data_IF_605789234124
#
_entry.id   IF_605789234124
#
_cell.length_a   1.000
_cell.length_b   1.000
_cell.length_c   1.000
_cell.angle_alpha   90.00
_cell.angle_beta   90.00
_cell.angle_gamma   90.00
#
_symmetry.space_group_name_H-M   'P 1'
#
loop_
_entity.id
_entity.type
_entity.pdbx_description
1 polymer ?
#
# COMPACT_ATOMS: atom_id res chain seq x y z
N UNK A 1 -35.31 -39.99 16.92
CA UNK A 1 -35.97 -38.71 16.51
C UNK A 1 -35.01 -37.90 16.61
N UNK A 2 -33.46 -37.81 15.69
CA UNK A 2 -32.60 -36.45 15.96
C UNK A 2 -32.08 -36.17 14.67
N UNK A 3 -32.99 -36.13 13.42
CA UNK A 3 -32.51 -35.75 12.28
C UNK A 3 -33.32 -34.22 11.68
N UNK A 4 -34.46 -34.09 12.87
CA UNK A 4 -34.65 -32.94 12.15
C UNK A 4 -34.25 -31.18 12.41
N UNK A 5 -33.79 -31.31 13.63
CA UNK A 5 -32.81 -30.14 13.97
C UNK A 5 -31.80 -29.81 13.28
N UNK A 6 -31.27 -30.18 12.44
CA UNK A 6 -30.01 -29.86 11.68
C UNK A 6 -29.83 -29.41 10.78
N UNK A 7 -30.89 -29.44 10.17
CA UNK A 7 -31.63 -28.65 8.59
C UNK A 7 -32.28 -26.97 9.01
N UNK A 8 -32.68 -27.15 9.94
CA UNK A 8 -33.08 -26.12 10.26
C UNK A 8 -32.01 -24.67 10.38
N UNK A 9 -30.78 -24.84 11.06
CA UNK A 9 -29.96 -24.33 11.62
C UNK A 9 -28.94 -23.89 10.33
N UNK A 10 -29.02 -24.71 9.23
CA UNK A 10 -28.41 -24.58 8.11
C UNK A 10 -28.74 -23.64 7.35
N UNK A 11 -29.97 -23.04 6.89
CA UNK A 11 -30.99 -22.26 6.40
C UNK A 11 -31.09 -21.19 6.94
N UNK A 12 -30.39 -21.09 8.19
CA UNK A 12 -30.12 -19.39 8.76
C UNK A 12 -28.85 -19.21 8.61
N UNK A 13 -27.66 -19.72 8.38
CA UNK A 13 -26.44 -19.12 8.15
C UNK A 13 -26.28 -19.00 6.67
N UNK A 14 -27.57 -19.40 5.70
CA UNK A 14 -27.05 -19.04 4.20
C UNK A 14 -28.20 -17.79 4.27
N UNK A 15 -28.76 -17.23 4.77
CA UNK A 15 -29.68 -15.96 4.86
C UNK A 15 -28.76 -14.70 5.71
N UNK A 16 -27.94 -15.32 6.52
CA UNK A 16 -26.77 -13.98 6.58
C UNK A 16 -25.79 -14.27 5.95
N UNK A 17 -25.57 -13.29 4.84
CA UNK A 17 -24.37 -13.41 4.65
C UNK A 17 -23.50 -12.51 5.23
N UNK A 18 -23.34 -12.91 6.08
CA UNK A 18 -22.12 -12.49 6.96
C UNK A 18 -20.87 -12.34 6.00
N UNK A 19 -20.98 -10.64 5.31
CA UNK A 19 -19.28 -10.20 5.03
C UNK A 19 -18.84 -10.86 5.76
N UNK A 20 -17.76 -11.42 5.22
CA UNK A 20 -16.61 -12.02 6.12
C UNK A 20 -15.87 -10.91 6.18
N UNK A 21 -16.12 -10.08 7.36
CA UNK A 21 -15.10 -8.91 7.58
C UNK A 21 -13.60 -9.57 7.18
N UNK A 22 -13.31 -9.20 6.31
CA UNK A 22 -11.65 -8.75 6.05
C UNK A 22 -11.06 -8.60 7.01
N UNK A 23 -10.56 -10.15 7.50
CA UNK A 23 -10.14 -10.00 8.58
C UNK A 23 -8.25 -9.55 8.45
N UNK A 24 -8.11 -8.03 8.53
CA UNK A 24 -6.56 -7.81 8.74
C UNK A 24 -5.61 -7.98 9.75
N UNK A 25 -5.01 -8.97 9.55
CA UNK A 25 -4.34 -9.34 10.51
C UNK A 25 -3.48 -7.65 10.68
N UNK A 26 -3.72 -7.50 12.42
CA UNK A 26 -2.99 -6.56 13.08
C UNK A 26 -1.99 -7.03 13.95
N UNK A 27 -0.97 -5.48 14.15
CA UNK A 27 0.24 -5.50 15.14
C UNK A 27 -0.89 -6.27 16.18
N UNK A 28 0.06 -7.18 17.21
CA UNK A 28 -0.34 -7.62 18.62
C UNK A 28 0.34 -6.67 19.42
N UNK A 29 -0.95 -6.15 20.55
CA UNK A 29 0.05 -5.24 21.47
C UNK A 29 1.10 -5.75 22.37
N UNK A 30 2.22 -5.02 22.41
CA UNK A 30 3.37 -5.82 22.79
C UNK A 30 4.50 -6.09 22.00
N UNK A 31 4.01 -6.16 20.47
CA UNK A 31 5.15 -6.29 20.00
C UNK A 31 6.08 -5.05 19.65
N UNK A 32 7.82 -4.70 19.13
CA UNK A 32 8.41 -3.77 19.13
C UNK A 32 8.23 -3.06 18.23
N UNK A 33 8.72 -1.50 18.20
CA UNK A 33 8.37 -0.21 17.36
C UNK A 33 8.56 -0.91 16.43
N UNK A 34 8.96 -0.58 15.27
CA UNK A 34 9.30 -0.85 13.69
C UNK A 34 9.54 -2.51 13.13
N UNK A 35 8.18 -3.05 13.73
CA UNK A 35 8.55 -4.72 13.28
C UNK A 35 7.20 -4.79 12.46
N UNK A 36 7.57 -5.36 10.93
CA UNK A 36 7.33 -5.20 9.79
C UNK A 36 6.49 -6.23 9.80
N UNK A 37 5.10 -5.75 9.89
CA UNK A 37 4.00 -6.97 9.51
C UNK A 37 2.95 -6.36 8.78
N UNK A 38 2.71 -7.11 7.32
CA UNK A 38 1.70 -6.78 6.05
C UNK A 38 0.61 -7.06 7.01
N UNK A 39 -0.63 -5.80 7.30
CA UNK A 39 -1.42 -6.51 7.80
C UNK A 39 -2.96 -6.53 6.12
N UNK A 40 -2.03 -6.61 5.04
CA UNK A 40 -2.95 -6.40 4.01
C UNK A 40 -2.85 -7.70 3.18
N UNK A 41 -3.72 -7.74 2.79
CA UNK A 41 -4.26 -9.15 1.48
C UNK A 41 -2.89 -8.65 0.25
N UNK A 42 -2.70 -10.39 -0.34
CA UNK A 42 -1.77 -9.81 -1.24
C UNK A 42 -2.92 -9.73 -2.39
N UNK A 43 -2.79 -8.50 -3.11
CA UNK A 43 -3.58 -8.15 -4.16
C UNK A 43 -3.08 -8.06 -5.46
N UNK A 44 -1.21 -8.27 -5.73
CA UNK A 44 -0.48 -8.40 -6.61
C UNK A 44 0.15 -10.14 -6.20
N UNK A 45 0.69 -10.39 -7.33
CA UNK A 45 1.45 -11.36 -7.04
C UNK A 45 3.45 -11.12 -6.82
N UNK A 46 3.46 -10.15 -7.62
CA UNK A 46 4.69 -9.19 -7.51
C UNK A 46 4.43 -7.73 -7.19
N UNK A 47 5.81 -7.06 -6.89
CA UNK A 47 5.93 -6.00 -6.53
C UNK A 47 5.75 -4.88 -7.80
N UNK A 48 5.47 -4.11 -8.18
CA UNK A 48 5.78 -3.61 -9.31
C UNK A 48 6.35 -1.61 -9.04
N UNK A 49 7.73 -1.48 -9.28
CA UNK A 49 8.20 -0.40 -9.37
C UNK A 49 8.30 0.07 -10.93
N UNK A 50 7.63 1.80 -10.88
CA UNK A 50 7.39 2.50 -12.32
C UNK A 50 8.25 3.39 -11.41
N UNK A 51 9.24 3.78 -12.40
CA UNK A 51 10.01 5.27 -12.19
C UNK A 51 9.54 5.99 -13.27
N UNK A 52 9.08 7.25 -13.16
CA UNK A 52 8.55 8.49 -14.00
C UNK A 52 9.61 9.40 -13.46
N UNK A 53 10.32 9.77 -14.93
CA UNK A 53 11.61 11.22 -14.81
C UNK A 53 11.24 11.50 -15.85
N UNK A 54 11.37 13.00 -15.38
CA UNK A 54 11.16 14.34 -16.18
C UNK A 54 11.48 15.47 -15.53
N UNK A 55 11.44 16.93 -16.57
CA UNK A 55 12.05 17.83 -16.37
C UNK A 55 10.78 18.67 -17.47
N UNK A 56 11.47 20.32 -17.77
CA UNK A 56 11.02 21.00 -18.64
C UNK A 56 11.09 20.80 -20.44
N UNK A 57 12.19 19.70 -20.49
CA UNK A 57 12.56 19.04 -21.46
C UNK A 57 12.14 17.89 -22.14
N UNK A 58 12.25 16.77 -21.15
CA UNK A 58 11.50 15.57 -20.96
C UNK A 58 10.78 14.81 -20.37
N UNK A 59 10.51 13.82 -20.48
CA UNK A 59 9.42 12.54 -19.97
C UNK A 59 10.22 11.48 -20.37
N UNK A 60 10.20 10.32 -19.05
CA UNK A 60 10.41 9.10 -19.14
C UNK A 60 9.90 8.27 -18.17
N UNK A 61 9.02 7.18 -18.76
CA UNK A 61 8.35 6.04 -17.54
C UNK A 61 8.50 4.68 -18.07
N UNK A 62 9.27 4.13 -17.02
CA UNK A 62 9.82 2.79 -17.51
C UNK A 62 9.85 1.52 -16.12
N UNK A 63 9.18 0.78 -16.23
CA UNK A 63 9.16 0.00 -15.12
C UNK A 63 10.72 -0.64 -14.59
N UNK A 64 11.19 -0.89 -13.23
CA UNK A 64 12.16 -1.19 -12.63
C UNK A 64 11.88 -2.58 -12.20
N UNK A 65 12.99 -3.73 -11.89
CA UNK A 65 12.72 -4.58 -11.07
C UNK A 65 13.72 -5.02 -9.92
N UNK A 66 15.19 -4.01 -10.18
CA UNK A 66 15.71 -3.82 -9.36
C UNK A 66 16.40 -2.24 -8.60
N UNK A 67 16.48 -2.58 -7.36
CA UNK A 67 16.43 -0.91 -6.78
C UNK A 67 17.42 -0.06 -6.87
N UNK A 68 19.21 -1.08 -7.48
CA UNK A 68 19.88 -0.37 -8.11
C UNK A 68 20.20 0.45 -9.76
N UNK A 69 18.80 0.08 -10.63
CA UNK A 69 18.82 0.64 -11.57
C UNK A 69 18.08 1.76 -11.10
N UNK A 70 17.40 2.72 -10.16
CA UNK A 70 17.17 3.60 -9.59
C UNK A 70 18.51 4.32 -9.92
N UNK A 71 19.84 4.33 -9.52
CA UNK A 71 20.80 5.25 -9.47
C UNK A 71 21.11 6.38 -10.14
N UNK A 72 20.68 6.09 -11.54
CA UNK A 72 20.78 7.01 -12.41
C UNK A 72 19.86 8.46 -12.31
N UNK A 73 18.92 7.87 -11.81
CA UNK A 73 17.57 8.99 -11.82
C UNK A 73 17.97 9.80 -10.68
N UNK A 74 18.54 8.89 -9.53
CA UNK A 74 19.19 9.73 -8.34
C UNK A 74 20.05 10.81 -8.36
N UNK A 75 20.86 10.96 -9.74
CA UNK A 75 22.11 11.75 -9.49
C UNK A 75 21.38 12.65 -10.31
N UNK A 76 20.42 12.44 -11.45
CA UNK A 76 19.82 13.67 -12.13
C UNK A 76 19.20 14.91 -11.80
N UNK A 77 19.33 15.90 -12.23
CA UNK A 77 18.40 17.22 -11.67
C UNK A 77 17.29 17.24 -12.01
N UNK A 78 16.96 16.25 -12.55
CA UNK A 78 15.36 16.37 -12.97
C UNK A 78 14.33 15.69 -11.39
N UNK A 79 13.02 15.68 -11.72
CA UNK A 79 12.08 15.44 -10.99
C UNK A 79 11.74 13.91 -11.24
N UNK A 80 12.07 13.05 -10.20
CA UNK A 80 11.71 11.74 -10.17
C UNK A 80 10.56 11.27 -9.50
N UNK A 81 9.37 10.38 -9.76
CA UNK A 81 8.36 10.18 -8.73
C UNK A 81 8.43 8.48 -9.15
N UNK A 82 8.99 8.10 -8.56
CA UNK A 82 9.10 6.80 -7.84
C UNK A 82 7.31 5.56 -7.43
N UNK A 83 7.02 5.01 -8.21
CA UNK A 83 5.38 4.57 -8.01
C UNK A 83 5.58 2.90 -7.23
N UNK A 84 5.54 2.69 -6.59
CA UNK A 84 5.81 1.38 -5.99
C UNK A 84 4.33 0.69 -5.86
N UNK A 85 4.15 -0.39 -6.21
CA UNK A 85 2.70 -0.99 -6.42
C UNK A 85 2.50 -2.77 -5.46
N UNK A 86 1.96 -3.05 -4.82
CA UNK A 86 2.28 -4.29 -3.66
C UNK A 86 2.90 -4.20 -3.07
N UNK A 87 2.32 -4.41 -1.69
CA UNK A 87 3.26 -3.73 -0.17
C UNK A 87 3.47 -5.03 0.65
N UNK A 88 3.32 -6.65 -0.43
CA UNK A 88 3.41 -7.50 -0.20
C UNK A 88 4.74 -8.38 0.72
N UNK A 89 6.04 -7.89 -0.43
CA UNK A 89 7.28 -8.83 -0.02
C UNK A 89 7.80 -7.56 0.65
N UNK A 90 8.14 -7.61 1.66
CA UNK A 90 8.58 -6.66 3.11
C UNK A 90 10.05 -6.83 2.50
N UNK A 91 10.98 -7.95 2.08
CA UNK A 91 12.24 -8.02 1.81
C UNK A 91 12.82 -7.06 0.36
N UNK A 92 12.07 -7.41 -0.63
CA UNK A 92 12.20 -6.03 -1.87
C UNK A 92 12.16 -5.13 -1.27
N UNK A 93 10.92 -4.91 -0.29
CA UNK A 93 10.93 -3.02 0.31
C UNK A 93 11.80 -2.60 1.30
N UNK A 94 12.11 -3.49 1.82
CA UNK A 94 13.12 -3.23 2.82
C UNK A 94 14.75 -2.79 1.77
N UNK A 95 14.62 -3.30 0.90
CA UNK A 95 16.40 -2.77 -0.08
C UNK A 95 15.54 -1.37 -0.86
N UNK A 96 14.61 -1.22 -1.04
CA UNK A 96 14.30 0.01 -1.37
C UNK A 96 14.23 1.20 0.09
N UNK A 97 13.88 1.01 1.30
CA UNK A 97 13.61 1.73 2.20
C UNK A 97 14.93 1.84 2.95
N UNK A 98 16.23 1.08 3.32
CA UNK A 98 16.96 0.86 3.52
C UNK A 98 18.13 2.03 2.37
N UNK A 99 18.20 1.90 1.47
CA UNK A 99 19.12 2.60 -0.02
C UNK A 99 18.21 3.97 0.61
N UNK A 100 16.90 4.49 0.70
CA UNK A 100 16.95 6.05 1.15
C UNK A 100 17.27 6.38 2.90
N UNK A 101 17.41 5.05 3.18
CA UNK A 101 17.64 4.97 4.63
C UNK A 101 16.23 5.81 5.71
N UNK A 102 15.18 4.80 5.09
CA UNK A 102 13.83 5.52 6.16
C UNK A 102 13.88 4.86 7.24
N UNK A 103 13.07 5.44 8.17
CA UNK A 103 13.19 5.15 9.43
C UNK A 103 12.37 3.96 9.56
N UNK A 104 12.66 3.16 10.55
CA UNK A 104 12.01 1.64 10.95
C UNK A 104 10.51 1.98 11.16
N UNK A 105 10.36 3.33 11.65
CA UNK A 105 8.70 3.56 12.03
C UNK A 105 8.13 3.77 10.45
N UNK A 106 8.56 4.18 9.69
CA UNK A 106 8.14 4.94 8.25
C UNK A 106 7.75 3.96 7.84
N UNK A 107 8.82 2.76 7.54
CA UNK A 107 8.55 1.24 7.16
C UNK A 107 7.48 0.62 7.85
N UNK A 108 6.97 0.46 9.33
CA UNK A 108 6.00 -0.10 9.78
C UNK A 108 4.80 0.61 9.22
N UNK A 109 4.57 1.73 8.97
CA UNK A 109 3.46 2.99 8.51
C UNK A 109 3.29 2.57 7.33
N UNK A 110 3.93 2.33 6.51
CA UNK A 110 3.93 1.94 4.78
C UNK A 110 3.06 0.69 4.63
N UNK A 111 3.58 0.15 5.75
CA UNK A 111 2.68 -1.42 5.43
C UNK A 111 2.05 -2.04 6.24
N UNK A 112 1.82 -1.08 7.27
CA UNK A 112 0.34 -1.49 8.68
C UNK A 112 -0.52 -0.08 7.24
N UNK A 113 -1.73 -0.46 6.48
CA UNK A 113 -2.47 -0.17 5.58
C UNK A 113 -4.30 0.32 6.70
N UNK A 114 -3.88 0.37 7.91
CA UNK A 114 -4.81 1.38 8.43
C UNK A 114 -4.40 2.21 8.96
N UNK A 115 -3.26 3.26 8.85
CA UNK A 115 -3.13 4.30 9.88
C UNK A 115 -4.19 5.45 9.35
N UNK A 116 -4.45 6.37 10.10
CA UNK A 116 -5.09 7.67 9.91
C UNK A 116 -4.11 8.38 8.81
N UNK A 117 -4.88 9.47 8.23
CA UNK A 117 -3.79 10.38 7.87
C UNK A 117 -2.70 11.02 8.51
N UNK A 118 -1.99 11.41 8.26
CA UNK A 118 -0.49 12.30 8.67
C UNK A 118 0.33 12.44 8.22
N UNK A 119 1.09 13.86 8.17
CA UNK A 119 2.40 14.67 8.13
C UNK A 119 3.64 14.74 9.34
N UNK A 120 4.41 14.07 8.58
CA UNK A 120 5.84 13.79 9.47
C UNK A 120 6.51 14.62 8.93
N UNK A 121 7.33 15.47 9.76
CA UNK A 121 8.83 15.88 8.74
C UNK A 121 10.11 15.26 9.50
N UNK A 122 10.87 14.69 8.90
CA UNK A 122 12.07 14.01 9.37
C UNK A 122 13.35 15.35 8.41
N UNK A 123 14.66 14.96 9.15
CA UNK A 123 15.47 15.86 8.63
C UNK A 123 16.15 16.30 6.97
N UNK A 124 15.51 14.65 6.46
CA UNK A 124 16.18 14.36 5.70
C UNK A 124 14.92 13.96 4.45
N UNK A 125 13.55 13.88 5.21
CA UNK A 125 12.64 13.47 3.71
C UNK A 125 10.92 14.17 4.77
N UNK A 126 10.25 13.82 4.05
CA UNK A 126 8.62 14.34 4.69
C UNK A 126 7.83 12.91 4.31
N UNK A 127 7.04 12.56 5.00
CA UNK A 127 6.17 11.09 4.61
C UNK A 127 4.81 11.86 5.25
N UNK A 128 4.25 11.53 4.59
CA UNK A 128 2.88 11.64 4.32
C UNK A 128 2.08 10.30 4.24
N UNK A 129 0.79 10.54 4.60
CA UNK A 129 -0.49 9.45 4.71
C UNK A 129 -1.64 9.76 4.19
N UNK A 130 -2.14 9.12 3.45
CA UNK A 130 -3.31 9.88 2.93
C UNK A 130 -4.38 8.35 2.60
N UNK A 131 -5.48 8.86 2.50
CA UNK A 131 -6.59 7.96 1.96
C UNK A 131 -7.41 8.07 0.81
N UNK A 132 -7.41 7.20 -0.07
CA UNK A 132 -7.74 7.23 -1.36
C UNK A 132 -9.14 6.59 -1.11
N UNK A 133 -10.45 7.11 -1.47
CA UNK A 133 -12.03 6.76 -1.46
C UNK A 133 -12.26 6.57 -3.06
N UNK A 134 -12.45 5.56 -3.43
CA UNK A 134 -12.58 5.11 -4.99
C UNK A 134 -14.17 4.28 -4.72
N UNK A 135 -15.48 4.82 -5.56
CA UNK A 135 -16.42 4.10 -5.91
C UNK A 135 -16.21 2.61 -5.86
N UNK A 136 -16.66 1.35 -4.79
CA UNK A 136 -16.40 -0.16 -5.21
C UNK A 136 -17.31 -0.38 -5.92
N UNK A 137 -17.96 -1.81 -5.28
CA UNK A 137 -19.17 -2.53 -6.49
C UNK A 137 -19.98 -2.17 -5.99
N UNK A 138 -20.97 -1.79 -6.99
CA UNK A 138 -22.24 -1.64 -6.37
C UNK A 138 -23.18 -2.79 -6.41
N UNK A 139 -23.77 -3.10 -5.36
CA UNK A 139 -25.00 -4.27 -4.81
C UNK A 139 -26.17 -3.48 -4.99
N UNK A 140 -27.09 -3.36 -5.94
CA UNK A 140 -28.54 -2.53 -5.40
C UNK A 140 -27.89 -1.24 -4.81
N UNK A 141 -29.16 -0.81 -3.79
CA UNK A 141 -28.81 0.45 -3.49
C UNK A 141 -27.17 0.74 -2.77
N UNK A 142 -26.65 -0.12 -2.32
CA UNK A 142 -25.44 0.10 -1.68
C UNK A 142 -24.75 0.11 -2.28
N UNK A 143 -23.74 1.39 -2.00
CA UNK A 143 -22.50 1.53 -2.57
C UNK A 143 -21.63 1.38 -1.95
N UNK A 144 -20.92 0.56 -2.30
CA UNK A 144 -19.28 -0.27 -1.52
C UNK A 144 -18.19 1.27 -1.64
N UNK A 145 -17.76 1.43 -0.58
CA UNK A 145 -16.52 2.19 -0.87
C UNK A 145 -15.39 1.51 -0.59
N UNK A 146 -14.30 1.66 -1.47
CA UNK A 146 -12.93 1.34 -1.27
C UNK A 146 -12.23 2.31 -0.83
N UNK A 147 -11.09 2.37 0.49
CA UNK A 147 -10.87 3.24 1.13
C UNK A 147 -9.06 2.02 1.24
N UNK A 148 -8.20 3.44 0.65
CA UNK A 148 -7.06 2.96 0.36
C UNK A 148 -5.86 3.66 0.90
N UNK A 149 -5.18 3.36 1.55
CA UNK A 149 -3.90 3.85 2.68
C UNK A 149 -2.46 4.17 0.96
N UNK A 150 -2.79 5.14 0.72
CA UNK A 150 -1.29 5.95 -0.11
C UNK A 150 -0.70 6.70 0.92
N UNK A 151 0.61 6.08 0.72
CA UNK A 151 1.94 6.56 1.62
C UNK A 151 3.02 6.91 1.06
N UNK A 152 2.83 8.52 0.68
CA UNK A 152 4.39 9.19 -0.42
C UNK A 152 5.26 9.59 0.95
N UNK A 153 6.93 9.35 0.54
CA UNK A 153 7.61 10.08 1.21
C UNK A 153 8.51 11.13 -0.48
N UNK A 154 8.61 11.99 0.35
CA UNK A 154 9.20 13.09 -0.48
C UNK A 154 10.88 13.34 0.05
N UNK A 155 11.95 13.30 -0.74
CA UNK A 155 13.28 13.14 -0.50
C UNK A 155 13.81 13.94 -1.90
N UNK A 156 14.17 15.81 -1.34
CA UNK A 156 14.73 16.44 -2.01
C UNK A 156 14.16 16.40 -3.43
N UNK A 157 14.27 16.19 -4.71
CA UNK A 157 13.30 15.84 -6.37
C UNK A 157 13.10 14.51 -6.11
N UNK A 158 13.22 13.58 -5.05
CA UNK A 158 12.46 12.83 -5.67
C UNK A 158 11.24 12.38 -4.65
N UNK A 159 10.37 11.61 -5.33
CA UNK A 159 9.21 11.14 -4.54
C UNK A 159 8.64 10.21 -4.50
N UNK A 160 8.65 9.16 -3.57
CA UNK A 160 8.06 8.08 -3.57
C UNK A 160 6.50 7.54 -3.10
N UNK A 161 5.96 6.70 -4.11
CA UNK A 161 4.99 6.47 -3.68
C UNK A 161 4.42 5.01 -3.35
N UNK A 162 3.88 4.56 -2.39
CA UNK A 162 3.16 3.13 -2.38
C UNK A 162 2.11 3.20 -1.39
N UNK A 163 1.47 1.78 -2.76
CA UNK A 163 0.13 1.58 -2.54
C UNK A 163 0.22 0.65 -2.73
N UNK A 164 -1.15 -0.08 -2.38
CA UNK A 164 -1.36 -1.60 -2.47
C UNK A 164 -2.26 -2.28 -3.41
N UNK A 165 -3.00 -1.75 -4.16
CA UNK A 165 -4.02 -1.68 -5.07
C UNK A 165 -3.31 -1.78 -6.95
N UNK A 166 -3.56 -2.72 -7.62
CA UNK A 166 -3.77 -2.57 -9.21
C UNK A 166 -4.01 -1.73 -9.64
N UNK A 167 -5.10 -0.67 -9.05
CA UNK A 167 -6.45 0.29 -10.00
C UNK A 167 -5.17 1.41 -10.85
N UNK A 168 -5.57 1.63 -12.14
CA UNK A 168 -4.64 2.93 -12.50
C UNK A 168 -5.08 4.01 -12.16
N UNK A 169 -6.07 4.34 -10.99
CA UNK A 169 -6.22 5.79 -10.51
C UNK A 169 -5.21 6.34 -9.98
N UNK A 170 -4.92 7.53 -10.25
CA UNK A 170 -2.99 8.68 -10.17
C UNK A 170 -2.07 7.96 -11.20
N UNK A 171 -2.34 7.19 -12.27
CA UNK A 171 -1.34 7.16 -12.83
C UNK A 171 -0.86 8.34 -13.75
N UNK A 172 0.46 8.96 -13.98
CA UNK A 172 0.77 10.30 -14.19
C UNK A 172 0.37 10.37 -15.70
#
# INVERSE_FOLDING_TARGET
>A
MKKVAKKSVKKINSLLSINKRKTSKRKKPGDAPGTLIHTGERVLDDILITVHDFDEEHFTSLPVKEVEKLSPFLKSKSKTWLQVRGLHDIDKLKSIWNYFNLHPLVQEDIVSTNQRPKIELYNDFIFIVLRSLTPGSVNGDNININNEQISIVLVKTLCFRFRKATNPYLNP
#
